data_IF_981579367378
#
_entry.id   IF_981579367378
#
_cell.length_a   1.000
_cell.length_b   1.000
_cell.length_c   1.000
_cell.angle_alpha   90.00
_cell.angle_beta   90.00
_cell.angle_gamma   90.00
#
_symmetry.space_group_name_H-M   'P 1'
#
loop_
_entity.id
_entity.type
_entity.pdbx_description
1 polymer ?
#
# COMPACT_ATOMS: atom_id res chain seq x y z
N UNK A 1 2.97 41.96 -3.70
CA UNK A 1 3.14 40.50 -3.52
C UNK A 1 1.92 40.31 -4.76
N UNK A 2 2.59 39.04 -5.64
CA UNK A 2 1.65 38.57 -5.98
C UNK A 2 0.91 37.83 -5.75
N UNK A 3 -0.41 37.47 -6.40
CA UNK A 3 -1.39 36.29 -5.45
C UNK A 3 -0.69 35.07 -5.68
N UNK A 4 0.19 34.59 -6.80
CA UNK A 4 0.82 33.44 -6.62
C UNK A 4 2.36 33.25 -5.78
N UNK A 5 2.74 34.48 -5.15
CA UNK A 5 3.42 34.33 -4.01
C UNK A 5 2.91 33.80 -2.48
N UNK A 6 1.35 34.36 -2.26
CA UNK A 6 0.58 34.09 -1.14
C UNK A 6 0.38 32.46 -1.61
N UNK A 7 0.38 32.30 -1.99
CA UNK A 7 -0.51 30.47 -2.97
C UNK A 7 0.51 29.68 -2.28
N UNK A 8 2.20 30.01 -2.68
CA UNK A 8 3.71 29.47 -2.31
C UNK A 8 3.56 29.14 -0.60
N UNK A 9 4.25 30.52 -0.21
CA UNK A 9 3.66 31.07 1.20
C UNK A 9 2.91 29.99 1.89
N UNK A 10 1.44 30.13 1.66
CA UNK A 10 0.72 29.20 2.27
C UNK A 10 0.75 27.53 2.14
N UNK A 11 1.19 27.42 1.13
CA UNK A 11 1.97 25.93 0.61
C UNK A 11 2.96 25.42 1.58
N UNK A 12 4.00 26.16 1.80
CA UNK A 12 5.17 26.16 2.33
C UNK A 12 4.80 26.32 4.10
N UNK A 13 3.92 27.05 4.23
CA UNK A 13 3.96 26.78 6.04
C UNK A 13 3.18 25.94 6.33
N UNK A 14 2.98 24.89 5.18
CA UNK A 14 1.96 23.92 5.69
C UNK A 14 3.26 22.61 6.36
N UNK A 15 4.62 22.88 5.85
CA UNK A 15 5.71 22.37 6.34
C UNK A 15 5.90 22.40 7.56
N UNK A 16 5.29 23.21 8.12
CA UNK A 16 5.53 23.45 9.77
C UNK A 16 4.17 23.21 10.48
N UNK A 17 3.52 21.75 10.75
CA UNK A 17 2.84 21.65 11.57
C UNK A 17 2.76 21.99 12.77
N UNK A 18 2.28 22.43 13.69
CA UNK A 18 2.13 22.49 15.10
C UNK A 18 2.55 21.54 15.97
N UNK A 19 1.51 20.32 15.06
CA UNK A 19 1.87 19.17 15.87
C UNK A 19 2.45 17.90 15.79
N UNK A 20 3.67 18.11 14.39
CA UNK A 20 5.02 17.61 14.27
C UNK A 20 6.08 18.34 14.11
N UNK A 21 6.57 18.69 15.48
CA UNK A 21 7.95 20.23 15.47
C UNK A 21 9.42 19.03 14.62
N UNK A 22 10.09 19.18 13.94
CA UNK A 22 11.18 18.67 13.56
C UNK A 22 12.13 18.28 14.35
N UNK A 23 12.61 16.79 14.59
CA UNK A 23 12.99 16.10 16.32
C UNK A 23 12.45 16.00 17.51
N UNK A 24 10.41 15.59 17.20
CA UNK A 24 9.79 15.70 17.79
C UNK A 24 9.76 14.12 18.27
N UNK A 25 9.14 14.06 19.32
CA UNK A 25 8.73 12.01 19.30
C UNK A 25 7.46 12.03 18.07
N UNK A 26 6.60 12.88 17.82
CA UNK A 26 5.62 12.54 16.80
C UNK A 26 6.55 11.88 15.55
N UNK A 27 7.45 12.89 14.96
CA UNK A 27 8.88 12.90 14.30
C UNK A 27 9.23 11.99 13.76
N UNK A 28 9.94 11.34 14.96
CA UNK A 28 10.84 10.10 14.63
C UNK A 28 9.50 8.65 14.91
N UNK A 29 8.30 8.81 15.53
CA UNK A 29 7.51 7.33 14.88
C UNK A 29 7.03 7.71 13.70
N UNK A 30 7.03 8.75 12.89
CA UNK A 30 6.11 9.15 11.48
C UNK A 30 7.55 8.25 10.89
N UNK A 31 9.12 8.96 11.23
CA UNK A 31 10.41 8.22 10.03
C UNK A 31 10.06 6.43 10.69
N UNK A 32 10.04 6.37 11.53
CA UNK A 32 10.27 4.47 12.04
C UNK A 32 9.05 3.87 11.65
N UNK A 33 7.59 4.57 11.12
CA UNK A 33 6.22 3.66 10.44
C UNK A 33 6.91 3.90 8.97
N UNK A 34 8.00 5.00 8.20
CA UNK A 34 8.43 4.79 7.25
C UNK A 34 9.68 3.52 6.86
N UNK A 35 10.40 3.73 7.42
CA UNK A 35 11.38 2.67 7.61
C UNK A 35 11.46 1.35 7.68
N UNK A 36 10.23 0.77 8.70
CA UNK A 36 9.84 -0.38 8.91
C UNK A 36 9.25 -0.96 8.20
N UNK A 37 7.89 0.15 7.62
CA UNK A 37 7.01 0.37 6.38
C UNK A 37 7.56 -0.42 5.28
N UNK A 38 8.99 0.18 4.79
CA UNK A 38 9.44 0.29 3.52
C UNK A 38 9.98 -1.13 3.37
N UNK A 39 10.58 -1.54 4.75
CA UNK A 39 11.80 -2.73 4.69
C UNK A 39 10.80 -3.66 4.68
N UNK A 40 9.46 -4.05 4.91
CA UNK A 40 8.37 -4.80 5.03
C UNK A 40 7.95 -5.03 3.84
N UNK A 41 7.52 -3.69 3.26
CA UNK A 41 7.38 -3.96 1.80
C UNK A 41 8.38 -4.44 0.53
N UNK A 42 9.73 -4.07 1.11
CA UNK A 42 10.50 -4.90 -0.01
C UNK A 42 10.55 -6.28 0.13
N UNK A 43 10.45 -6.72 1.79
CA UNK A 43 10.85 -8.06 1.95
C UNK A 43 9.89 -8.84 1.29
N UNK A 44 8.62 -8.22 1.34
CA UNK A 44 7.08 -8.84 0.35
C UNK A 44 7.43 -9.06 -0.82
N UNK A 45 7.85 -8.13 -1.63
CA UNK A 45 7.89 -7.94 -2.83
C UNK A 45 9.10 -8.61 -3.11
N UNK A 46 10.47 -9.11 -2.92
CA UNK A 46 11.86 -9.16 -2.95
C UNK A 46 11.53 -10.53 -3.02
N UNK A 47 10.99 -11.32 -2.10
CA UNK A 47 11.04 -12.65 -0.96
C UNK A 47 9.68 -13.27 -1.45
N UNK A 48 8.70 -12.57 -2.13
CA UNK A 48 7.61 -13.31 -1.92
C UNK A 48 6.90 -13.64 -3.43
N UNK A 49 6.97 -11.91 -4.24
CA UNK A 49 5.62 -11.58 -4.81
C UNK A 49 6.70 -11.42 -6.22
N UNK A 50 8.19 -10.83 -6.16
CA UNK A 50 8.72 -11.32 -7.56
C UNK A 50 9.00 -13.19 -7.90
N UNK A 51 8.96 -13.72 -7.20
CA UNK A 51 9.84 -14.95 -7.48
C UNK A 51 8.59 -15.72 -8.34
N UNK A 52 7.27 -15.27 -8.01
CA UNK A 52 6.16 -16.21 -8.72
C UNK A 52 5.20 -15.06 -9.74
N UNK A 53 6.16 -13.73 -10.08
CA UNK A 53 5.36 -12.44 -11.29
C UNK A 53 4.27 -12.13 -10.99
N UNK A 54 4.17 -12.34 -9.26
CA UNK A 54 2.66 -11.89 -8.55
C UNK A 54 3.13 -10.36 -9.15
N UNK A 55 1.67 -9.85 -9.39
CA UNK A 55 1.49 -7.93 -9.97
C UNK A 55 0.88 -7.48 -8.72
N UNK A 56 1.20 -6.93 -7.63
CA UNK A 56 0.66 -6.19 -6.64
C UNK A 56 0.20 -5.12 -7.13
N UNK A 57 -0.19 -5.10 -7.86
CA UNK A 57 -1.03 -3.45 -8.76
C UNK A 57 0.63 -2.35 -8.52
N UNK A 58 0.26 -1.27 -8.74
CA UNK A 58 0.95 -0.15 -8.82
C UNK A 58 1.80 0.00 -10.46
N UNK A 59 2.52 1.26 -10.08
CA UNK A 59 3.22 1.76 -11.70
C UNK A 59 3.86 0.32 -11.78
N UNK A 60 4.43 -0.26 -11.20
CA UNK A 60 5.43 -1.48 -11.83
C UNK A 60 4.44 -2.61 -12.50
N UNK A 61 3.56 -2.38 -12.18
CA UNK A 61 2.43 -3.83 -12.30
C UNK A 61 1.83 -3.31 -14.29
N UNK A 62 0.93 -1.95 -14.00
CA UNK A 62 1.46 -1.25 -15.30
C UNK A 62 2.26 -0.85 -16.40
N UNK A 63 3.64 -0.64 -16.03
CA UNK A 63 4.74 -0.62 -16.55
C UNK A 63 5.13 -1.85 -17.47
N UNK A 64 4.83 -2.94 -17.05
CA UNK A 64 5.13 -4.15 -17.56
C UNK A 64 4.13 -4.60 -18.48
N UNK A 65 2.71 -4.68 -18.46
CA UNK A 65 1.57 -4.55 -19.06
C UNK A 65 1.99 -3.72 -20.29
N UNK A 66 2.21 -2.54 -19.70
CA UNK A 66 2.68 -1.91 -21.37
C UNK A 66 4.02 -2.17 -22.11
N UNK A 67 4.90 -2.31 -21.53
CA UNK A 67 6.03 -2.84 -22.50
C UNK A 67 6.12 -4.37 -22.67
N UNK A 68 5.23 -5.09 -22.01
CA UNK A 68 4.88 -6.30 -22.78
C UNK A 68 3.88 -6.27 -24.32
N UNK A 69 3.14 -5.20 -24.46
CA UNK A 69 2.74 -4.75 -25.29
C UNK A 69 3.03 -3.57 -26.67
N UNK A 70 4.64 -3.72 -26.38
CA UNK A 70 5.84 -2.97 -26.88
C UNK A 70 5.11 -1.26 -27.38
N UNK A 71 4.42 -1.17 -26.42
CA UNK A 71 4.32 0.82 -25.94
C UNK A 71 5.85 1.62 -25.80
N UNK A 72 6.34 0.87 -24.92
CA UNK A 72 7.73 1.70 -24.87
C UNK A 72 8.41 0.58 -24.09
N UNK A 73 9.80 0.75 -24.16
CA UNK A 73 10.80 0.32 -22.76
C UNK A 73 10.39 0.42 -20.92
N UNK A 74 10.09 -0.64 -20.51
CA UNK A 74 9.66 -0.83 -19.21
C UNK A 74 10.37 0.19 -18.22
N UNK A 75 11.97 0.96 -18.52
CA UNK A 75 12.26 1.91 -17.85
C UNK A 75 11.74 3.29 -17.82
N UNK A 76 11.39 3.59 -19.49
CA UNK A 76 11.04 5.04 -19.25
C UNK A 76 9.69 5.04 -19.17
N UNK A 77 8.92 4.06 -18.89
CA UNK A 77 7.30 3.86 -18.53
C UNK A 77 7.11 4.09 -17.21
N UNK A 78 8.29 3.50 -16.11
CA UNK A 78 8.94 3.80 -14.67
C UNK A 78 9.01 4.70 -14.65
N UNK A 79 9.49 5.77 -15.15
CA UNK A 79 10.13 7.25 -15.03
C UNK A 79 8.90 8.10 -15.42
N UNK A 80 8.55 7.86 -16.39
CA UNK A 80 7.17 8.46 -16.66
C UNK A 80 5.84 9.14 -15.65
N UNK A 81 5.99 7.72 -15.22
CA UNK A 81 5.14 7.27 -13.81
C UNK A 81 5.75 7.74 -12.46
N UNK A 82 6.43 7.38 -12.08
CA UNK A 82 7.16 7.74 -10.91
C UNK A 82 7.44 9.06 -10.79
N UNK A 83 7.28 9.64 -11.48
CA UNK A 83 8.27 11.07 -11.92
C UNK A 83 6.74 12.35 -11.09
N UNK A 84 5.85 12.06 -12.44
CA UNK A 84 4.82 13.09 -12.16
C UNK A 84 3.99 12.70 -10.76
N UNK A 85 3.52 11.36 -10.90
CA UNK A 85 2.57 10.81 -9.54
C UNK A 85 3.15 11.42 -8.10
N UNK A 86 3.93 11.42 -7.77
CA UNK A 86 4.67 11.85 -6.32
C UNK A 86 4.59 13.51 -6.63
N UNK A 87 4.69 14.23 -7.50
CA UNK A 87 5.38 15.58 -7.80
C UNK A 87 3.51 16.19 -7.69
N UNK A 88 2.42 15.37 -8.55
CA UNK A 88 1.12 15.65 -8.53
C UNK A 88 0.32 15.23 -6.89
N UNK A 89 1.02 14.56 -6.41
CA UNK A 89 0.69 14.11 -4.77
C UNK A 89 1.40 15.18 -3.76
N UNK A 90 2.24 15.65 -4.17
CA UNK A 90 2.47 17.00 -3.31
C UNK A 90 1.92 17.92 -3.43
N UNK A 91 1.74 18.48 -4.48
CA UNK A 91 0.50 19.49 -4.62
C UNK A 91 -0.37 19.65 -4.44
N UNK A 92 -1.52 18.01 -4.23
CA UNK A 92 -2.73 17.80 -3.63
C UNK A 92 -2.91 17.58 -1.95
N UNK A 93 -2.01 16.89 -1.62
CA UNK A 93 -1.83 16.06 -0.45
C UNK A 93 -0.82 16.86 0.62
N UNK A 94 -0.35 17.79 -0.10
CA UNK A 94 1.03 18.88 0.52
C UNK A 94 2.43 18.67 0.00
N UNK A 95 3.30 19.24 0.73
CA UNK A 95 4.67 19.15 0.50
C UNK A 95 5.53 18.44 1.92
N UNK A 96 4.70 18.25 2.75
CA UNK A 96 5.34 17.14 3.92
C UNK A 96 4.66 15.61 3.26
N UNK A 97 4.11 15.62 2.55
CA UNK A 97 3.48 13.81 1.99
C UNK A 97 4.39 14.13 1.10
N UNK A 98 5.09 14.72 -0.07
CA UNK A 98 6.21 14.63 -0.99
C UNK A 98 7.46 14.15 -0.37
N UNK A 99 7.76 14.59 0.79
CA UNK A 99 8.87 14.63 1.40
C UNK A 99 8.91 13.39 2.23
N UNK A 100 7.90 12.87 2.56
CA UNK A 100 8.11 11.63 3.30
C UNK A 100 7.96 10.72 2.75
N UNK A 101 7.20 10.77 1.27
CA UNK A 101 7.21 9.82 0.03
C UNK A 101 8.20 9.84 -0.59
N UNK A 102 9.01 10.88 -1.41
CA UNK A 102 10.64 10.74 -1.59
C UNK A 102 11.66 9.62 -0.44
N UNK A 103 11.31 10.03 0.75
CA UNK A 103 12.16 9.41 1.65
C UNK A 103 11.39 7.59 1.51
N UNK A 104 10.51 7.28 1.47
CA UNK A 104 9.90 6.17 1.04
C UNK A 104 10.58 5.22 0.31
N UNK A 105 10.87 6.03 -0.98
CA UNK A 105 11.12 5.40 -2.35
C UNK A 105 12.86 5.41 -2.48
N UNK A 106 13.11 6.07 -1.87
CA UNK A 106 14.38 6.02 -1.76
C UNK A 106 15.05 4.91 -0.89
N UNK A 107 14.49 4.61 0.34
CA UNK A 107 14.57 3.67 1.35
C UNK A 107 14.42 2.31 0.57
N UNK A 108 13.36 2.29 -0.39
CA UNK A 108 12.66 1.59 -0.86
C UNK A 108 14.38 0.84 -2.19
N UNK A 109 14.48 1.18 -2.53
CA UNK A 109 15.42 1.24 -3.85
C UNK A 109 16.68 1.17 -2.35
N UNK A 110 17.08 1.24 -1.78
CA UNK A 110 18.37 0.98 -1.04
C UNK A 110 17.78 -0.05 -0.09
N UNK A 111 17.05 -0.93 0.14
CA UNK A 111 16.30 -1.87 0.95
C UNK A 111 16.53 -3.13 -0.20
N UNK A 112 15.98 -2.63 -1.63
CA UNK A 112 16.07 -3.68 -2.58
C UNK A 112 17.77 -3.54 -2.62
N UNK A 113 18.19 -3.13 -3.36
CA UNK A 113 19.94 -3.32 -3.31
C UNK A 113 20.40 -3.99 -2.60
N UNK A 114 20.16 -3.66 -0.80
CA UNK A 114 20.86 -4.28 -0.03
C UNK A 114 20.49 -6.03 0.08
N UNK A 115 19.32 -6.53 -0.12
CA UNK A 115 18.60 -7.57 -0.08
C UNK A 115 19.36 -8.25 -1.29
N UNK A 116 19.15 -7.66 -2.77
CA UNK A 116 19.96 -8.30 -3.82
C UNK A 116 21.80 -8.99 -3.77
N UNK A 117 21.95 -7.78 -2.45
CA UNK A 117 24.00 -8.17 -2.39
C UNK A 117 23.80 -8.70 -1.49
N UNK A 118 23.29 -9.11 0.05
CA UNK A 118 23.64 -9.28 0.95
C UNK A 118 22.69 -10.99 0.79
N UNK A 119 22.06 -10.99 0.51
CA UNK A 119 21.04 -12.55 0.34
C UNK A 119 21.48 -13.27 -1.06
N UNK A 120 22.50 -12.66 -1.67
CA UNK A 120 22.61 -13.24 -3.27
C UNK A 120 21.39 -13.58 -4.03
N UNK A 121 20.16 -12.72 -3.94
CA UNK A 121 19.24 -13.07 -4.88
C UNK A 121 19.45 -12.35 -6.26
N UNK A 122 20.15 -12.97 -6.92
CA UNK A 122 19.65 -13.01 -8.16
C UNK A 122 18.49 -13.01 -8.39
N UNK A 123 17.57 -12.46 -8.71
CA UNK A 123 16.00 -12.44 -8.89
C UNK A 123 16.05 -13.58 -10.12
N UNK A 124 15.04 -14.61 -9.52
CA UNK A 124 15.10 -15.49 -10.99
C UNK A 124 14.12 -15.51 -12.03
N UNK A 125 14.03 -13.98 -12.42
CA UNK A 125 13.64 -13.89 -13.72
C UNK A 125 14.81 -13.06 -14.40
N UNK A 126 14.89 -13.60 -14.86
CA UNK A 126 15.69 -13.22 -16.45
C UNK A 126 14.21 -12.45 -16.98
N UNK A 127 14.65 -11.18 -17.14
CA UNK A 127 13.62 -10.39 -17.55
C UNK A 127 13.36 -11.02 -19.31
N UNK A 128 11.79 -11.57 -19.09
CA UNK A 128 10.76 -11.85 -20.10
C UNK A 128 10.46 -13.32 -20.39
N UNK A 129 11.10 -14.59 -18.98
CA UNK A 129 10.39 -15.57 -19.11
C UNK A 129 9.41 -15.61 -17.71
N UNK A 130 7.92 -15.89 -18.12
CA UNK A 130 6.90 -15.27 -17.01
C UNK A 130 7.14 -17.55 -16.81
N UNK A 131 7.85 -17.30 -15.51
CA UNK A 131 7.69 -19.15 -15.16
C UNK A 131 6.30 -19.30 -15.02
N UNK A 132 5.19 -20.20 -16.16
CA UNK A 132 4.03 -20.65 -15.69
C UNK A 132 3.40 -21.47 -14.90
N UNK A 133 4.71 -22.49 -14.88
CA UNK A 133 4.90 -23.51 -14.49
C UNK A 133 6.34 -24.09 -13.72
N UNK A 134 6.16 -23.98 -12.37
CA UNK A 134 7.50 -24.32 -11.53
C UNK A 134 7.25 -25.92 -11.61
N UNK A 135 8.08 -26.29 -13.08
CA UNK A 135 8.70 -27.65 -13.08
C UNK A 135 9.64 -28.10 -11.96
N UNK A 136 9.70 -29.50 -11.91
CA UNK A 136 10.49 -30.19 -10.30
C UNK A 136 12.23 -29.68 -10.88
N UNK A 137 12.27 -29.59 -12.04
CA UNK A 137 13.51 -28.87 -12.47
C UNK A 137 13.66 -27.85 -12.32
N UNK A 138 12.65 -26.82 -12.56
CA UNK A 138 13.24 -25.67 -11.80
C UNK A 138 13.60 -24.89 -10.77
N UNK A 139 12.76 -26.21 -9.66
CA UNK A 139 12.67 -26.12 -8.63
C UNK A 139 14.14 -26.64 -7.53
N UNK A 140 14.43 -27.81 -8.57
CA UNK A 140 16.03 -28.57 -8.28
C UNK A 140 16.95 -27.49 -9.17
N UNK A 141 17.14 -26.67 -10.29
CA UNK A 141 18.06 -25.17 -10.56
C UNK A 141 18.19 -24.28 -9.77
N UNK A 142 16.90 -23.89 -9.24
CA UNK A 142 16.61 -23.00 -7.98
C UNK A 142 17.22 -23.48 -6.23
N UNK A 143 17.15 -24.57 -6.27
CA UNK A 143 17.87 -25.20 -5.29
C UNK A 143 19.67 -25.21 -5.50
N UNK A 144 19.71 -25.50 -6.46
CA UNK A 144 21.22 -25.72 -7.03
C UNK A 144 21.83 -24.02 -6.92
N UNK A 145 20.90 -22.83 -6.83
CA UNK A 145 21.47 -22.07 -7.02
C UNK A 145 21.86 -21.16 -5.12
N UNK A 146 21.49 -22.21 -4.72
CA UNK A 146 21.69 -21.41 -2.81
C UNK A 146 21.18 -20.60 -2.64
N UNK A 147 19.45 -20.43 -3.94
CA UNK A 147 17.83 -19.35 -2.93
C UNK A 147 17.35 -19.81 -1.69
N UNK A 148 17.29 -19.94 -0.79
CA UNK A 148 16.49 -20.33 -0.16
C UNK A 148 14.95 -19.13 -0.15
N UNK A 149 13.82 -19.83 -1.08
CA UNK A 149 12.68 -19.45 -0.94
C UNK A 149 12.37 -21.13 0.19
N UNK A 150 11.96 -20.56 1.33
CA UNK A 150 11.51 -21.14 2.36
C UNK A 150 10.22 -22.14 2.08
N UNK A 151 9.27 -21.38 0.88
CA UNK A 151 8.15 -21.86 0.69
C UNK A 151 7.70 -21.95 -1.18
N UNK A 152 8.95 -22.48 -1.68
CA UNK A 152 8.59 -22.96 -2.71
C UNK A 152 8.15 -24.48 -3.05
N UNK A 153 7.34 -24.59 -3.75
CA UNK A 153 6.36 -23.97 -4.52
C UNK A 153 4.96 -23.75 -5.14
N UNK A 154 4.94 -23.12 -3.46
CA UNK A 154 3.51 -23.22 -3.07
C UNK A 154 2.84 -21.46 -3.37
N UNK A 155 2.37 -21.24 -4.30
CA UNK A 155 1.59 -20.46 -5.47
C UNK A 155 0.63 -19.29 -3.91
N UNK A 156 0.26 -20.44 -3.11
CA UNK A 156 -1.08 -19.62 -2.13
C UNK A 156 -0.20 -18.76 -0.91
N UNK A 157 0.34 -19.80 -0.53
CA UNK A 157 1.44 -19.55 0.36
C UNK A 157 1.98 -18.14 0.28
N UNK A 158 2.49 -18.33 -0.91
CA UNK A 158 3.64 -16.81 -1.06
C UNK A 158 2.52 -15.74 -1.57
N UNK A 159 1.77 -16.10 -1.89
CA UNK A 159 0.19 -14.98 -2.05
C UNK A 159 -0.11 -14.32 -0.97
N UNK A 160 -0.41 -15.08 0.21
CA UNK A 160 -1.21 -14.80 1.67
C UNK A 160 0.03 -14.13 2.43
N UNK A 161 1.11 -14.65 1.98
CA UNK A 161 2.40 -13.85 3.07
C UNK A 161 3.05 -12.83 2.79
N UNK A 162 2.66 -12.11 1.58
CA UNK A 162 2.70 -11.08 0.23
C UNK A 162 2.05 -10.26 0.64
N UNK A 163 0.77 -10.75 0.56
CA UNK A 163 -0.08 -9.68 0.71
C UNK A 163 -0.17 -9.39 2.20
N UNK A 164 -0.53 -10.06 3.29
CA UNK A 164 0.39 -9.70 4.96
C UNK A 164 1.13 -8.44 4.81
N UNK A 165 2.44 -8.70 4.67
CA UNK A 165 3.58 -8.36 4.58
C UNK A 165 3.72 -6.49 3.62
N UNK A 166 2.92 -7.04 2.64
CA UNK A 166 2.52 -5.55 1.72
C UNK A 166 1.37 -4.93 2.77
N UNK A 167 0.34 -5.08 2.90
CA UNK A 167 -0.55 -4.39 3.90
C UNK A 167 -0.25 -4.38 5.19
N UNK A 168 0.65 -4.56 5.74
CA UNK A 168 1.40 -4.40 7.16
C UNK A 168 2.21 -2.85 6.35
N UNK A 169 3.63 -3.39 5.70
CA UNK A 169 4.22 -2.49 4.95
C UNK A 169 3.79 -1.08 4.58
N UNK A 170 2.80 -1.08 3.75
CA UNK A 170 1.89 0.24 2.80
C UNK A 170 1.31 0.74 4.32
N UNK A 171 0.49 -0.15 4.61
CA UNK A 171 -0.36 0.37 6.15
C UNK A 171 0.28 1.00 7.16
N UNK A 172 1.53 1.06 7.26
CA UNK A 172 2.63 1.48 8.21
C UNK A 172 2.90 2.96 7.52
N UNK A 173 3.23 3.04 6.27
CA UNK A 173 3.81 4.29 4.89
C UNK A 173 2.84 4.94 5.28
N UNK A 174 1.90 4.69 4.31
CA UNK A 174 -0.01 5.43 4.60
C UNK A 174 -0.19 6.27 6.23
N UNK A 175 0.14 5.41 7.45
CA UNK A 175 -0.12 5.97 8.72
C UNK A 175 0.81 7.29 8.89
N UNK A 176 1.81 7.21 8.55
CA UNK A 176 2.94 8.09 8.56
C UNK A 176 2.78 9.07 7.99
N UNK A 177 1.65 9.15 6.56
CA UNK A 177 1.28 10.45 5.89
C UNK A 177 2.15 10.28 4.40
N UNK A 178 3.09 8.93 3.72
CA UNK A 178 3.45 9.07 3.05
C UNK A 178 3.05 7.72 2.28
N UNK A 179 3.73 7.28 1.11
CA UNK A 179 3.19 6.56 -0.22
C UNK A 179 4.61 5.37 -0.33
N UNK A 180 4.51 4.80 -1.21
CA UNK A 180 5.13 4.05 -1.25
C UNK A 180 5.88 4.71 -3.09
N UNK A 181 5.17 5.48 -3.83
CA UNK A 181 5.54 5.99 -4.54
C UNK A 181 4.87 5.58 -5.95
N UNK A 182 3.84 4.76 -5.97
CA UNK A 182 3.18 4.21 -6.94
C UNK A 182 1.81 5.36 -6.90
N UNK A 183 0.95 3.61 -7.57
CA UNK A 183 -0.33 3.97 -8.03
C UNK A 183 -1.59 4.48 -6.45
N UNK A 184 -0.44 3.86 -5.12
CA UNK A 184 -0.74 4.44 -4.43
C UNK A 184 -1.11 5.87 -3.55
N UNK A 185 -0.57 6.49 -4.63
CA UNK A 185 -1.03 8.15 -4.54
C UNK A 185 -2.32 8.21 -5.06
N UNK A 186 -2.55 7.87 -6.22
CA UNK A 186 -3.48 7.79 -7.26
C UNK A 186 -5.09 7.36 -5.73
N UNK A 187 -5.19 6.26 -4.61
CA UNK A 187 -6.13 5.48 -3.81
C UNK A 187 -5.58 6.85 -2.71
N UNK A 188 -4.43 7.62 -2.36
CA UNK A 188 -4.28 8.64 -1.81
C UNK A 188 -5.55 9.94 -1.94
N UNK A 189 -5.44 10.11 -2.86
CA UNK A 189 -6.12 11.43 -3.39
C UNK A 189 -7.67 11.19 -4.11
N UNK A 190 -7.64 10.00 -3.95
CA UNK A 190 -9.47 9.77 -4.52
C UNK A 190 -9.63 9.29 -2.79
N UNK A 191 -9.18 8.78 -1.79
CA UNK A 191 -9.46 8.75 -0.26
C UNK A 191 -9.88 10.30 0.48
N UNK A 192 -9.08 11.29 -0.17
CA UNK A 192 -9.19 12.57 0.39
C UNK A 192 -10.34 13.35 -0.22
N UNK A 193 -10.78 12.92 -1.53
CA UNK A 193 -12.30 13.40 -1.88
C UNK A 193 -13.28 12.58 -1.49
N UNK A 194 -13.31 11.36 -1.22
CA UNK A 194 -14.46 10.25 -1.16
C UNK A 194 -14.23 9.80 0.10
N UNK A 195 -13.83 9.78 0.94
CA UNK A 195 -13.69 9.31 2.07
C UNK A 195 -14.04 8.47 1.99
N UNK A 196 -13.36 7.43 1.36
CA UNK A 196 -13.27 5.48 1.20
C UNK A 196 -12.23 5.33 1.99
N UNK A 197 -12.39 4.22 2.45
CA UNK A 197 -11.11 3.68 3.26
C UNK A 197 -9.77 3.36 2.47
N UNK A 198 -8.53 3.66 2.62
CA UNK A 198 -7.28 3.56 1.65
C UNK A 198 -7.06 2.49 1.37
N UNK A 199 -7.30 1.20 2.13
CA UNK A 199 -7.22 -0.47 1.41
C UNK A 199 -8.44 -0.53 0.49
N UNK A 200 -9.36 0.01 0.52
CA UNK A 200 -10.56 -0.54 -0.08
C UNK A 200 -10.22 0.53 -1.78
N UNK A 201 -9.76 1.70 -1.97
CA UNK A 201 -8.96 2.31 -2.98
C UNK A 201 -8.25 1.82 -3.37
N UNK A 202 -6.69 1.27 -2.67
CA UNK A 202 -5.95 -0.01 -3.21
C UNK A 202 -6.47 -0.68 -3.73
N UNK A 203 -7.70 -1.46 -3.33
CA UNK A 203 -7.94 -2.81 -3.59
C UNK A 203 -8.53 -2.56 -5.10
N UNK A 204 -9.26 -1.35 -5.32
CA UNK A 204 -9.83 -0.66 -6.80
C UNK A 204 -8.83 -0.53 -7.66
N UNK A 205 -8.12 0.43 -7.39
CA UNK A 205 -6.75 1.13 -8.60
C UNK A 205 -5.83 -0.35 -8.97
N UNK A 206 -5.38 -0.94 -8.09
CA UNK A 206 -4.60 -1.88 -8.36
C UNK A 206 -5.22 -3.05 -9.05
N UNK A 207 -6.20 -3.20 -8.21
CA UNK A 207 -7.33 -4.15 -9.14
C UNK A 207 -7.87 -4.38 -10.55
N UNK A 208 -8.01 -3.20 -10.87
CA UNK A 208 -7.91 -2.62 -12.18
C UNK A 208 -6.80 -2.90 -13.27
N UNK A 209 -4.89 -2.71 -12.21
CA UNK A 209 -4.22 -2.76 -12.91
C UNK A 209 -3.90 -4.16 -12.85
N UNK A 210 -4.41 -5.44 -12.13
CA UNK A 210 -4.06 -6.50 -12.21
C UNK A 210 -4.71 -7.26 -13.12
N UNK A 211 -6.18 -7.01 -13.66
CA UNK A 211 -6.96 -7.30 -14.48
C UNK A 211 -5.90 -7.08 -15.65
N UNK A 212 -6.01 -5.42 -15.88
CA UNK A 212 -5.31 -5.41 -17.21
C UNK A 212 -4.20 -6.24 -17.90
N UNK A 213 -3.72 -7.18 -16.76
CA UNK A 213 -2.15 -8.25 -17.02
C UNK A 213 -2.73 -9.50 -17.92
N UNK A 214 -4.34 -9.81 -17.94
CA UNK A 214 -5.43 -10.60 -18.99
C UNK A 214 -4.86 -10.32 -20.16
N UNK A 215 -4.56 -8.76 -20.70
CA UNK A 215 -4.28 -8.65 -22.29
C UNK A 215 -3.02 -8.91 -22.12
N UNK A 216 -1.82 -9.41 -21.73
CA UNK A 216 -0.64 -9.99 -21.94
C UNK A 216 -0.16 -11.60 -21.95
N UNK A 217 -1.16 -12.30 -21.14
CA UNK A 217 -1.24 -13.62 -20.67
C UNK A 217 -2.74 -14.29 -20.90
N UNK A 218 -3.23 -15.24 -21.66
CA UNK A 218 -4.13 -15.87 -21.56
C UNK A 218 -4.34 -17.01 -20.14
N UNK A 219 -3.66 -16.96 -18.79
CA UNK A 219 -3.58 -17.54 -18.23
C UNK A 219 -4.15 -16.85 -17.14
N UNK A 220 -5.15 -17.55 -16.65
CA UNK A 220 -6.15 -16.88 -15.49
C UNK A 220 -5.36 -16.88 -13.78
N UNK A 221 -4.45 -17.78 -13.42
CA UNK A 221 -3.77 -18.37 -12.48
C UNK A 221 -3.28 -16.84 -12.14
N UNK A 222 -2.36 -16.17 -12.90
CA UNK A 222 -1.28 -15.12 -12.07
C UNK A 222 -2.47 -13.88 -11.81
N UNK A 223 -3.46 -13.34 -12.71
CA UNK A 223 -4.06 -12.22 -12.36
C UNK A 223 -5.38 -12.66 -11.22
N UNK A 224 -5.59 -14.10 -11.27
CA UNK A 224 -6.55 -14.82 -9.87
C UNK A 224 -5.77 -14.26 -8.46
N UNK A 225 -4.34 -14.89 -8.61
CA UNK A 225 -3.31 -14.85 -7.35
C UNK A 225 -2.82 -13.48 -7.21
N UNK A 226 -3.20 -12.48 -7.97
CA UNK A 226 -2.48 -11.12 -7.92
C UNK A 226 -3.56 -10.59 -7.19
N UNK A 227 -4.80 -10.61 -8.02
CA UNK A 227 -6.34 -10.07 -7.10
C UNK A 227 -6.46 -10.67 -5.88
N UNK A 228 -6.10 -12.14 -5.55
CA UNK A 228 -6.28 -12.36 -4.17
C UNK A 228 -5.34 -11.46 -3.39
N UNK A 229 -3.33 -11.38 -3.72
CA UNK A 229 -2.77 -10.48 -2.94
C UNK A 229 -3.08 -9.16 -2.91
N UNK A 230 -4.05 -8.68 -3.98
CA UNK A 230 -4.31 -7.16 -3.10
C UNK A 230 -5.76 -7.08 -2.43
N UNK A 231 -6.42 -7.89 -2.48
CA UNK A 231 -7.48 -8.12 -1.80
C UNK A 231 -7.13 -8.50 0.00
N UNK A 232 -6.14 -8.99 0.16
CA UNK A 232 -5.02 -9.40 1.62
C UNK A 232 -4.65 -8.14 2.18
N UNK A 233 -3.97 -7.55 1.01
CA UNK A 233 -2.97 -6.27 0.66
C UNK A 233 -3.85 -5.31 1.69
N UNK A 234 -4.84 -4.66 0.65
CA UNK A 234 -5.58 -3.53 0.97
C UNK A 234 -7.19 -4.02 2.64
N UNK A 235 -7.24 -5.11 2.71
CA UNK A 235 -7.45 -5.38 3.95
C UNK A 235 -6.60 -5.30 5.58
N UNK A 236 -5.77 -5.39 4.95
CA UNK A 236 -4.58 -5.48 6.42
C UNK A 236 -4.10 -3.67 6.23
N UNK A 237 -3.86 -2.88 5.02
CA UNK A 237 -3.69 -1.60 4.92
C UNK A 237 -4.83 -1.18 5.76
N UNK A 238 -6.44 -1.21 5.49
CA UNK A 238 -7.50 -0.80 6.60
C UNK A 238 -7.12 -0.77 7.96
N UNK A 239 -6.98 -2.11 8.42
CA UNK A 239 -6.69 -2.49 9.86
C UNK A 239 -5.39 -1.98 10.59
N UNK A 240 -3.94 -2.04 9.43
CA UNK A 240 -3.24 -1.01 10.33
C UNK A 240 -3.35 0.70 10.14
N UNK A 241 -4.26 1.01 9.25
CA UNK A 241 -4.45 2.37 9.48
C UNK A 241 -5.54 3.03 10.12
N UNK A 242 -6.62 2.60 9.82
CA UNK A 242 -8.00 2.47 11.14
C UNK A 242 -7.66 1.93 12.17
N UNK A 243 -6.91 0.99 12.77
CA UNK A 243 -7.38 -0.14 13.61
C UNK A 243 -8.12 -1.37 13.56
N UNK A 244 -8.07 -2.23 14.66
CA UNK A 244 -9.02 -2.88 14.58
C UNK A 244 -10.34 -2.48 15.10
N UNK A 245 -11.57 -2.25 14.03
CA UNK A 245 -12.78 -1.86 14.26
C UNK A 245 -13.85 -2.96 15.49
N UNK A 246 -13.30 -2.63 16.52
CA UNK A 246 -14.16 -4.14 17.42
C UNK A 246 -15.65 -3.02 18.24
N UNK A 247 -15.27 -1.79 17.96
CA UNK A 247 -16.73 -1.26 18.18
C UNK A 247 -17.81 -0.78 17.20
N UNK A 248 -18.72 -0.56 17.78
CA UNK A 248 -20.04 -0.55 16.69
C UNK A 248 -20.89 0.44 17.80
N UNK A 249 -21.66 1.34 16.79
CA UNK A 249 -22.78 2.59 17.48
C UNK A 249 -23.88 1.92 17.08
N UNK A 250 -24.60 1.96 18.20
CA UNK A 250 -26.15 1.56 18.16
C UNK A 250 -26.76 3.11 18.22
N UNK A 251 -27.82 3.78 17.22
CA UNK A 251 -28.80 4.52 17.57
C UNK A 251 -29.74 3.82 17.77
N UNK A 252 -30.57 4.22 18.98
CA UNK A 252 -31.66 4.05 19.69
C UNK A 252 -33.04 5.02 19.42
N UNK A 253 -33.69 5.22 18.77
CA UNK A 253 -34.93 5.81 18.46
C UNK A 253 -36.03 5.80 19.55
N UNK A 254 -36.65 5.95 20.61
CA UNK A 254 -37.64 5.57 21.45
C UNK A 254 -38.01 7.14 22.03
N UNK A 255 -39.69 6.44 22.73
CA UNK A 255 -39.93 7.69 23.55
C UNK A 255 -39.47 7.54 24.79
N UNK A 256 -39.32 6.03 25.17
CA UNK A 256 -38.88 5.54 26.56
C UNK A 256 -37.50 5.16 26.93
N UNK A 257 -36.98 6.61 26.46
CA UNK A 257 -35.62 6.92 26.33
C UNK A 257 -34.89 6.82 28.24
N UNK A 258 -35.74 7.03 29.39
CA UNK A 258 -35.44 6.62 30.54
C UNK A 258 -35.25 5.50 31.16
N UNK A 259 -36.29 4.30 30.40
CA UNK A 259 -36.10 3.35 30.49
C UNK A 259 -34.97 2.22 29.91
N UNK A 260 -33.99 2.77 28.51
CA UNK A 260 -33.24 2.54 27.76
C UNK A 260 -32.21 2.88 28.03
N UNK A 261 -32.11 3.92 28.62
CA UNK A 261 -30.94 4.35 29.57
C UNK A 261 -30.51 3.81 31.11
N UNK A 262 -31.35 3.46 31.72
CA UNK A 262 -31.04 2.79 32.61
C UNK A 262 -30.84 1.38 31.92
N UNK A 263 -31.07 0.65 32.05
CA UNK A 263 -30.68 -0.90 31.03
C UNK A 263 -29.43 -0.38 30.26
N UNK A 264 -28.83 0.40 29.53
CA UNK A 264 -27.94 0.69 28.72
C UNK A 264 -26.62 0.87 30.48
N UNK A 265 -26.98 1.59 31.50
CA UNK A 265 -25.96 1.95 32.28
C UNK A 265 -25.67 1.31 32.95
N UNK A 266 -27.13 0.02 33.75
CA UNK A 266 -27.40 -0.49 34.98
C UNK A 266 -26.82 -1.99 34.84
N UNK A 267 -27.53 -2.74 33.57
CA UNK A 267 -27.71 -4.12 32.69
C UNK A 267 -26.54 -4.19 31.80
N UNK A 268 -26.10 -3.06 31.30
CA UNK A 268 -25.23 -3.28 30.00
C UNK A 268 -24.01 -2.76 30.45
N UNK A 269 -23.24 -1.86 31.44
CA UNK A 269 -22.54 -1.26 31.99
C UNK A 269 -21.59 -0.29 31.00
N UNK A 270 -22.50 0.45 29.89
CA UNK A 270 -22.20 1.02 28.98
C UNK A 270 -22.52 2.55 28.98
N UNK A 271 -21.58 3.43 28.68
CA UNK A 271 -21.92 4.79 28.82
C UNK A 271 -23.11 4.63 27.20
N UNK A 272 -23.58 5.87 27.56
CA UNK A 272 -25.14 6.19 26.36
C UNK A 272 -24.97 8.02 25.79
N UNK A 273 -25.43 8.48 24.94
CA UNK A 273 -25.14 9.93 24.80
C UNK A 273 -27.07 9.57 24.07
N UNK A 274 -27.37 10.48 24.91
CA UNK A 274 -28.90 11.42 24.63
C UNK A 274 -28.85 11.99 23.78
N UNK A 275 -29.43 12.30 23.00
CA UNK A 275 -29.81 13.61 21.57
C UNK A 275 -30.91 14.14 21.17
N UNK A 276 -31.16 14.97 21.52
CA UNK A 276 -32.50 15.49 21.79
C UNK A 276 -32.63 16.55 20.67
N UNK A 277 -33.86 15.48 19.61
CA UNK A 277 -34.40 16.10 18.44
C UNK A 277 -35.84 16.45 18.61
N UNK A 278 -35.74 18.03 17.89
CA UNK A 278 -37.06 18.85 17.37
C UNK A 278 -36.58 18.87 15.92
N UNK A 279 -38.02 18.09 15.77
CA UNK A 279 -38.53 17.82 14.17
C UNK A 279 -39.47 19.66 13.86
#
# INVERSE_FOLDING_TARGET
MTQQQNKVKAWLSQLVDPNEKIFSKAWFISYAYIVFGTLLFVIADVTFAMPYHLAPGGVYGLANVMATLKVSPMTWLMIAMEVPLPTIGSIILGPKFGIKTIVSVVLGWVFTYLIEITWGYTPFIHVGEIITDVSKATIDALAIQGTTNFFMPDYLLNTLLAGLLYGIGIGMIFKSGATSGGSDIISMIINKYTGISLGTMVIIVDGIIALSTLLISPDLRLPAYSILLIIIEGKIIDMVVDGIKTYKTLFIVTDKYDEVRKAIINDLNRGGTCINATG
#
